data_IF_620023600133
#
_entry.id   IF_620023600133
#
_cell.length_a   1.000
_cell.length_b   1.000
_cell.length_c   1.000
_cell.angle_alpha   90.00
_cell.angle_beta   90.00
_cell.angle_gamma   90.00
#
_symmetry.space_group_name_H-M   'P 1'
#
loop_
_entity.id
_entity.type
_entity.pdbx_description
1 polymer ?
#
# COMPACT_ATOMS: atom_id res chain seq x y z
N UNK A 1 -13.46 -4.01 -9.41
CA UNK A 1 -12.09 -3.34 -8.21
C UNK A 1 -11.70 -4.48 -8.14
N UNK A 2 -9.82 -3.97 -8.05
CA UNK A 2 -8.51 -4.76 -7.73
C UNK A 2 -8.53 -3.92 -6.29
N UNK A 3 -7.97 -5.46 -5.63
CA UNK A 3 -7.68 -5.31 -4.12
C UNK A 3 -6.48 -5.66 -3.51
N UNK A 4 -5.35 -5.20 -3.22
CA UNK A 4 -4.09 -5.66 -3.08
C UNK A 4 -3.71 -5.01 -1.72
N UNK A 5 -2.98 -6.28 -1.38
CA UNK A 5 -2.00 -6.35 0.46
C UNK A 5 -0.82 -6.51 0.10
N UNK A 6 0.02 -4.99 0.82
CA UNK A 6 0.89 -4.28 1.04
C UNK A 6 1.60 -4.80 2.16
N UNK A 7 2.90 -5.63 2.74
CA UNK A 7 3.50 -5.55 3.87
C UNK A 7 4.21 -4.24 3.56
N UNK A 8 4.24 -3.63 4.44
CA UNK A 8 4.78 -1.98 4.73
C UNK A 8 5.85 -2.50 6.17
N UNK A 9 7.01 -1.84 6.09
CA UNK A 9 7.79 -1.78 7.20
C UNK A 9 8.07 -0.23 7.54
N UNK A 10 8.52 -0.41 9.03
CA UNK A 10 8.61 1.00 9.35
C UNK A 10 7.37 2.13 9.65
N UNK A 11 6.49 1.62 9.68
CA UNK A 11 5.54 1.85 10.39
C UNK A 11 5.29 2.15 11.65
N UNK A 12 5.47 3.22 12.32
CA UNK A 12 5.82 3.37 13.98
C UNK A 12 4.50 3.89 14.25
N UNK A 13 3.97 4.74 13.87
CA UNK A 13 3.00 5.44 14.22
C UNK A 13 1.53 6.09 13.13
N UNK A 14 0.85 6.71 13.93
CA UNK A 14 -0.41 6.86 12.85
C UNK A 14 0.12 7.84 11.94
N UNK A 15 1.19 8.93 11.29
CA UNK A 15 1.49 10.05 11.00
C UNK A 15 2.36 9.26 9.71
N UNK A 16 2.78 7.79 10.01
CA UNK A 16 3.20 6.91 8.92
C UNK A 16 2.41 6.39 7.98
N UNK A 17 1.32 5.87 8.65
CA UNK A 17 -0.10 5.28 8.10
C UNK A 17 -0.06 5.70 6.70
N UNK A 18 -0.51 7.47 7.70
CA UNK A 18 -1.55 8.59 6.89
C UNK A 18 -0.44 8.61 5.48
N UNK A 19 0.95 8.97 5.65
CA UNK A 19 1.73 8.89 4.40
C UNK A 19 2.10 7.53 3.62
N UNK A 20 1.64 6.83 3.91
CA UNK A 20 1.45 5.36 3.16
C UNK A 20 0.58 5.59 2.29
N UNK A 21 -1.35 5.81 3.25
CA UNK A 21 -2.18 5.92 2.55
C UNK A 21 -2.29 7.15 1.44
N UNK A 22 -1.69 8.15 1.91
CA UNK A 22 -1.45 9.19 1.00
C UNK A 22 -0.64 8.89 -0.36
N UNK A 23 0.58 8.76 -0.25
CA UNK A 23 1.36 8.10 -1.48
C UNK A 23 0.59 6.98 -2.20
N UNK A 24 -0.63 5.61 -1.78
CA UNK A 24 -1.23 4.98 -2.45
C UNK A 24 -2.10 5.46 -3.41
N UNK A 25 -3.11 6.84 -2.63
CA UNK A 25 -3.96 7.48 -3.27
C UNK A 25 -3.39 8.25 -4.60
N UNK A 26 -2.22 8.86 -4.40
CA UNK A 26 -2.19 9.28 -5.38
C UNK A 26 -1.89 8.99 -6.81
N UNK A 27 -1.81 7.51 -6.31
CA UNK A 27 -1.19 6.65 -7.82
C UNK A 27 -2.84 6.75 -8.68
N UNK A 28 -2.56 7.17 -10.38
CA UNK A 28 -3.86 6.76 -10.94
C UNK A 28 -4.67 5.59 -10.72
N UNK A 29 -6.13 5.88 -10.85
CA UNK A 29 -6.77 4.32 -10.43
C UNK A 29 -7.21 3.82 -9.30
N UNK A 30 -6.16 4.46 -8.27
CA UNK A 30 -6.50 3.92 -6.57
C UNK A 30 -8.03 4.56 -6.33
N UNK A 31 -9.09 4.21 -5.85
CA UNK A 31 -10.31 4.24 -5.46
C UNK A 31 -10.09 4.30 -3.56
N UNK A 32 -9.71 3.54 -3.02
CA UNK A 32 -9.56 3.86 -1.56
C UNK A 32 -7.71 2.73 -1.46
N UNK A 33 -7.33 3.62 -0.25
CA UNK A 33 -6.33 2.90 0.25
C UNK A 33 -6.05 3.13 2.38
N UNK A 34 -6.00 2.20 2.68
CA UNK A 34 -5.62 1.87 3.60
C UNK A 34 -4.58 1.43 4.25
N UNK A 35 -3.91 2.18 5.95
CA UNK A 35 -2.76 1.34 5.99
C UNK A 35 -2.98 0.91 7.44
N UNK A 36 -2.67 -0.16 7.90
CA UNK A 36 -2.44 -0.78 9.23
C UNK A 36 -1.43 -0.88 10.08
N UNK A 37 -0.86 0.07 10.90
CA UNK A 37 0.22 0.35 11.57
C UNK A 37 0.86 -0.83 12.71
N UNK A 38 -0.57 -1.95 13.02
CA UNK A 38 -0.60 -2.78 14.00
C UNK A 38 0.15 -4.39 13.36
N UNK A 39 -0.42 -4.57 12.21
CA UNK A 39 -0.27 -5.55 11.38
C UNK A 39 0.69 -5.40 10.41
N UNK A 40 0.73 -4.07 10.03
CA UNK A 40 2.17 -3.70 9.16
C UNK A 40 1.85 -3.62 7.70
N UNK A 41 0.92 -3.50 7.73
CA UNK A 41 0.00 -3.82 5.74
C UNK A 41 -0.41 -2.46 5.55
N UNK A 42 0.03 -2.47 4.04
CA UNK A 42 -1.19 -1.70 3.61
C UNK A 42 -2.54 -2.85 2.88
N UNK A 43 -3.97 -1.46 2.05
CA UNK A 43 -4.57 -2.20 1.56
C UNK A 43 -5.22 -1.14 0.67
N UNK A 44 -4.90 -1.57 -0.79
CA UNK A 44 -5.69 -0.58 -1.53
C UNK A 44 -6.37 -1.37 -2.90
N UNK A 45 -7.01 -0.49 -2.70
CA UNK A 45 -8.50 -0.95 -3.35
C UNK A 45 -8.37 0.19 -5.19
N UNK A 46 -8.27 -0.52 -6.71
CA UNK A 46 -8.10 0.24 -7.64
C UNK A 46 -9.01 -0.58 -9.06
N UNK A 47 -9.41 0.37 -10.11
CA UNK A 47 -9.55 0.19 -10.78
C UNK A 47 -8.72 -0.11 -11.74
N UNK A 48 -9.19 -0.79 -13.17
CA UNK A 48 -7.76 -1.21 -13.86
C UNK A 48 -6.63 -2.02 -13.18
N UNK A 49 -5.71 -1.91 -14.07
CA UNK A 49 -4.28 -3.19 -13.42
C UNK A 49 -3.23 -1.90 -13.30
N UNK A 50 -2.81 -1.52 -12.06
CA UNK A 50 -1.57 -1.04 -11.48
C UNK A 50 -1.00 -2.03 -11.44
N UNK A 51 0.46 -1.56 -11.73
CA UNK A 51 1.74 -3.18 -11.40
C UNK A 51 2.31 -3.05 -10.25
N UNK A 52 1.94 -3.66 -9.41
CA UNK A 52 2.55 -4.53 -8.05
C UNK A 52 3.63 -3.25 -7.99
N UNK A 53 4.60 -3.19 -8.82
CA UNK A 53 5.88 -2.33 -8.66
C UNK A 53 5.71 -0.72 -8.26
N UNK A 54 4.51 -0.13 -9.11
CA UNK A 54 4.11 1.16 -8.88
C UNK A 54 3.71 0.78 -7.08
N UNK A 55 2.71 0.12 -6.75
CA UNK A 55 2.42 0.17 -5.40
C UNK A 55 3.34 0.20 -4.86
N UNK A 56 4.29 -0.87 -4.50
CA UNK A 56 5.71 -0.97 -3.77
C UNK A 56 6.32 0.51 -3.86
N UNK A 57 6.42 0.82 -5.16
CA UNK A 57 7.28 2.13 -4.94
C UNK A 57 6.90 3.18 -4.59
N UNK A 58 5.49 3.22 -4.54
CA UNK A 58 4.81 4.04 -3.84
C UNK A 58 5.23 4.53 -2.20
N UNK A 59 5.01 3.63 -1.94
CA UNK A 59 5.55 3.04 -0.20
C UNK A 59 6.95 3.52 -0.14
N UNK A 60 7.85 2.83 -1.39
CA UNK A 60 9.53 3.39 -0.80
C UNK A 60 9.23 4.71 -1.03
N UNK A 61 8.76 5.00 -2.10
CA UNK A 61 8.90 6.99 -2.35
C UNK A 61 8.51 7.93 -1.22
N UNK A 62 7.49 7.14 -0.47
CA UNK A 62 7.17 7.92 1.17
C UNK A 62 8.30 7.15 2.15
N UNK A 63 8.84 6.89 1.80
CA UNK A 63 10.17 6.35 3.08
C UNK A 63 9.57 5.26 4.30
N UNK A 64 9.07 4.31 3.40
CA UNK A 64 8.99 2.96 3.78
C UNK A 64 9.98 1.71 2.77
N UNK A 65 9.65 0.70 3.69
CA UNK A 65 9.93 -0.39 2.60
C UNK A 65 8.58 -1.08 2.58
N UNK A 66 8.31 -1.49 1.38
CA UNK A 66 7.08 -2.73 0.83
C UNK A 66 7.48 -3.67 0.58
N UNK A 67 6.93 -4.01 0.14
CA UNK A 67 6.49 -5.78 -0.48
C UNK A 67 5.11 -6.24 -0.56
N UNK A 68 5.01 -6.68 -2.19
CA UNK A 68 3.23 -7.00 -2.17
C UNK A 68 3.14 -8.58 -1.14
N UNK A 69 2.53 -8.75 -0.20
CA UNK A 69 1.73 -9.48 0.07
C UNK A 69 0.74 -10.60 -0.65
N UNK A 70 1.73 -12.09 -1.23
CA UNK A 70 0.48 -12.53 -1.80
C UNK A 70 -0.19 -13.25 -1.02
N UNK A 71 -1.20 -13.57 -1.47
CA UNK A 71 -2.48 -13.97 -0.69
C UNK A 71 -1.83 -15.54 -0.76
N UNK A 72 -2.15 -16.10 -0.04
CA UNK A 72 -2.03 -17.79 0.05
C UNK A 72 -2.62 -18.79 -0.74
N UNK A 73 -3.11 -18.38 -1.06
CA UNK A 73 -3.32 -18.41 -1.44
C UNK A 73 -3.75 -19.04 -2.01
N UNK A 74 -3.85 -19.04 -2.04
CA UNK A 74 -3.46 -19.17 -2.77
C UNK A 74 -3.87 -19.23 -2.76
#
# INVERSE_FOLDING_TARGET
MTKRTLKVEGMMCGKCTAKVEAALSALPGVKFASADQKKGIAVVEFDGEIPDEDLTMAVIDAGFKAKIKHGLFR
#
